data_IF_751101916586
#
_entry.id   IF_751101916586
#
_cell.length_a   1.000
_cell.length_b   1.000
_cell.length_c   1.000
_cell.angle_alpha   90.00
_cell.angle_beta   90.00
_cell.angle_gamma   90.00
#
_symmetry.space_group_name_H-M   'P 1'
#
loop_
_entity.id
_entity.type
_entity.pdbx_description
1 polymer ?
#
# COMPACT_ATOMS: atom_id res chain seq x y z
N UNK A 1 12.01 -15.53 -29.40
CA UNK A 1 12.32 -14.99 -28.02
C UNK A 1 13.69 -14.41 -27.63
N UNK A 2 13.20 -13.29 -26.91
CA UNK A 2 15.13 -12.28 -27.67
C UNK A 2 15.96 -12.94 -26.50
N UNK A 3 17.07 -12.82 -26.90
CA UNK A 3 18.22 -13.14 -26.00
C UNK A 3 18.62 -11.50 -25.50
N UNK A 4 18.57 -11.96 -24.04
CA UNK A 4 19.01 -10.58 -23.21
C UNK A 4 20.50 -11.10 -22.29
N UNK A 5 21.34 -10.51 -22.90
CA UNK A 5 22.55 -10.92 -21.76
C UNK A 5 22.47 -10.17 -20.57
N UNK A 6 23.61 -10.73 -19.41
CA UNK A 6 23.30 -10.23 -18.20
C UNK A 6 23.80 -8.98 -17.87
N UNK A 7 24.12 -8.04 -18.37
CA UNK A 7 23.94 -6.48 -18.57
C UNK A 7 23.16 -5.99 -19.08
N UNK A 8 22.67 -6.39 -19.98
CA UNK A 8 21.14 -6.31 -21.00
C UNK A 8 20.32 -6.36 -19.23
N UNK A 9 19.64 -6.73 -18.69
CA UNK A 9 19.24 -7.98 -17.76
C UNK A 9 18.86 -6.99 -16.47
N UNK A 10 20.67 -6.62 -15.90
CA UNK A 10 20.87 -6.13 -14.98
C UNK A 10 20.42 -4.50 -15.06
N UNK A 11 20.89 -3.87 -16.31
CA UNK A 11 20.64 -2.51 -16.78
C UNK A 11 18.70 -2.31 -16.62
N UNK A 12 18.16 -3.02 -17.76
CA UNK A 12 17.03 -2.96 -17.49
C UNK A 12 16.43 -3.08 -16.05
N UNK A 13 16.70 -3.80 -15.17
CA UNK A 13 16.27 -4.27 -13.69
C UNK A 13 16.70 -2.59 -13.08
N UNK A 14 17.49 -2.04 -12.82
CA UNK A 14 17.90 -1.07 -12.55
C UNK A 14 17.08 0.18 -12.81
N UNK A 15 16.77 0.11 -14.27
CA UNK A 15 15.67 1.39 -14.92
C UNK A 15 14.67 1.44 -14.31
N UNK A 16 14.09 -0.25 -13.84
CA UNK A 16 12.70 -0.68 -13.11
C UNK A 16 12.76 -0.25 -11.87
N UNK A 17 13.97 -0.42 -11.12
CA UNK A 17 13.71 0.19 -9.44
C UNK A 17 13.94 1.42 -10.08
N UNK A 18 14.81 2.23 -10.15
CA UNK A 18 15.00 3.99 -10.97
C UNK A 18 13.60 4.88 -10.62
N UNK A 19 12.40 3.55 -11.53
CA UNK A 19 10.96 4.08 -11.57
C UNK A 19 10.15 3.80 -10.79
N UNK A 20 10.46 2.46 -10.05
CA UNK A 20 9.16 2.20 -9.20
C UNK A 20 9.06 2.96 -7.54
N UNK A 21 10.71 2.92 -7.48
CA UNK A 21 11.56 3.09 -6.09
C UNK A 21 10.94 4.78 -5.61
N UNK A 22 10.92 5.45 -6.03
CA UNK A 22 10.22 7.14 -5.43
C UNK A 22 8.64 6.92 -5.39
N UNK A 23 8.40 5.98 -5.85
CA UNK A 23 6.42 5.63 -5.47
C UNK A 23 6.39 4.78 -4.49
N UNK A 24 7.14 4.26 -3.85
CA UNK A 24 6.80 3.09 -2.67
C UNK A 24 7.17 3.75 -1.77
N UNK A 25 5.96 3.65 -0.60
CA UNK A 25 5.51 3.84 0.47
C UNK A 25 6.18 2.84 1.43
N UNK A 26 6.74 3.13 2.40
CA UNK A 26 7.40 2.24 2.83
C UNK A 26 6.63 2.50 4.65
N UNK A 27 5.96 1.63 5.09
CA UNK A 27 5.80 1.36 6.78
C UNK A 27 6.61 0.66 7.16
N UNK A 28 7.42 1.01 8.02
CA UNK A 28 8.41 0.36 9.06
C UNK A 28 7.82 -0.70 10.03
N UNK A 29 8.19 -1.57 9.88
CA UNK A 29 8.07 -3.12 10.46
C UNK A 29 7.28 -2.65 12.57
N UNK A 30 8.24 -1.67 12.92
CA UNK A 30 7.91 -1.17 13.94
C UNK A 30 6.98 -0.01 14.50
N UNK A 31 6.22 0.75 13.14
CA UNK A 31 5.08 1.43 12.71
C UNK A 31 4.05 0.31 12.20
N UNK A 32 3.88 -0.87 11.52
CA UNK A 32 2.53 -1.43 10.87
C UNK A 32 2.68 -2.09 12.43
N UNK A 33 3.75 -2.81 12.96
CA UNK A 33 3.09 -3.69 14.18
C UNK A 33 2.23 -2.81 15.72
N UNK A 34 2.73 -1.68 15.52
CA UNK A 34 1.89 -0.43 16.45
C UNK A 34 0.61 -0.29 16.26
N UNK A 35 0.58 -0.07 14.68
CA UNK A 35 -0.74 -0.12 14.28
C UNK A 35 -1.74 -1.54 13.98
N UNK A 36 -1.14 -2.44 14.12
CA UNK A 36 -1.81 -3.60 14.06
C UNK A 36 -2.46 -4.26 15.25
N UNK A 37 -1.31 -3.67 16.50
CA UNK A 37 -2.47 -3.91 17.63
C UNK A 37 -2.95 -2.72 17.51
N UNK A 38 -3.54 -1.42 17.35
CA UNK A 38 -3.95 -0.48 17.81
C UNK A 38 -4.87 -0.85 17.44
N UNK A 39 -5.43 -1.41 15.79
CA UNK A 39 -6.70 -1.70 15.22
C UNK A 39 -7.00 -2.95 15.47
N UNK A 40 -6.10 -4.01 16.00
CA UNK A 40 -6.13 -5.36 16.15
C UNK A 40 -6.77 -6.07 14.64
N UNK A 41 -5.69 -5.55 13.75
CA UNK A 41 -5.47 -5.93 12.49
C UNK A 41 -4.41 -7.07 12.41
N UNK A 42 -4.17 -7.58 11.25
CA UNK A 42 -3.20 -8.19 10.56
C UNK A 42 -2.15 -7.40 11.05
N UNK A 43 -0.49 -7.52 11.00
CA UNK A 43 0.64 -6.95 10.80
C UNK A 43 0.24 -6.42 8.91
N UNK A 44 -0.29 -7.02 8.54
CA UNK A 44 -0.26 -6.74 6.44
C UNK A 44 -1.30 -5.57 6.47
N UNK A 45 -2.69 -5.74 6.81
CA UNK A 45 -3.27 -4.87 6.54
C UNK A 45 -2.86 -3.26 7.60
N UNK A 46 -2.54 -3.35 8.42
CA UNK A 46 -1.58 -2.29 9.04
C UNK A 46 -0.63 -1.67 8.46
N UNK A 47 -0.12 -2.12 7.77
CA UNK A 47 0.69 -1.56 6.57
C UNK A 47 0.10 -0.47 5.58
N UNK A 48 -1.24 -0.91 4.90
CA UNK A 48 -2.00 -0.41 4.13
C UNK A 48 -3.05 1.02 4.46
N UNK A 49 -3.23 0.74 6.39
CA UNK A 49 -3.72 1.62 7.20
C UNK A 49 -2.21 2.80 7.54
N UNK A 50 -1.17 2.38 7.61
CA UNK A 50 0.27 3.13 7.59
C UNK A 50 -0.02 3.86 6.39
N UNK A 51 0.35 3.61 5.04
CA UNK A 51 0.16 3.76 3.71
C UNK A 51 -0.69 5.00 3.50
N UNK A 52 -2.05 5.01 3.97
CA UNK A 52 -3.04 5.53 4.12
C UNK A 52 -2.61 6.84 4.60
N UNK A 53 -2.73 6.68 5.82
CA UNK A 53 -1.87 7.77 7.09
C UNK A 53 -1.20 8.88 6.23
N UNK A 54 0.11 8.01 5.71
CA UNK A 54 1.18 8.67 4.91
C UNK A 54 0.98 9.29 3.99
N UNK A 55 0.14 9.34 3.29
CA UNK A 55 -0.98 10.06 1.95
C UNK A 55 -1.80 10.89 2.16
N UNK A 56 -2.25 11.02 3.54
CA UNK A 56 -3.35 11.55 4.25
C UNK A 56 -4.23 11.53 3.38
N UNK A 57 -4.77 10.10 2.79
CA UNK A 57 -5.70 9.57 1.98
C UNK A 57 -6.59 8.12 2.88
N UNK A 58 -7.85 8.30 2.32
CA UNK A 58 -8.77 7.03 2.71
C UNK A 58 -8.07 5.59 1.66
N UNK A 59 -7.58 4.48 2.84
CA UNK A 59 -7.43 3.15 2.22
C UNK A 59 -9.29 2.74 1.58
N UNK A 60 -9.09 2.49 0.15
CA UNK A 60 -10.33 1.65 -0.29
C UNK A 60 -10.09 -0.05 -0.46
N UNK A 61 -10.83 -0.47 0.20
CA UNK A 61 -10.88 -1.72 0.42
C UNK A 61 -12.14 -2.57 0.24
N UNK A 62 -12.56 -3.63 0.20
CA UNK A 62 -13.89 -4.43 0.46
C UNK A 62 -13.68 -5.42 1.33
N UNK A 63 -12.65 -5.70 2.23
CA UNK A 63 -12.16 -5.75 3.68
C UNK A 63 -13.56 -5.20 4.52
N UNK A 64 -14.63 -6.02 4.85
CA UNK A 64 -15.63 -5.37 6.09
C UNK A 64 -15.14 -5.35 7.06
N UNK A 65 -13.72 -6.22 7.83
CA UNK A 65 -13.24 -6.47 8.56
C UNK A 65 -12.38 -5.18 8.89
N UNK A 66 -11.65 -4.99 8.34
CA UNK A 66 -10.39 -3.80 8.09
C UNK A 66 -11.42 -2.43 8.41
N UNK A 67 -12.23 -2.44 7.60
CA UNK A 67 -13.55 -1.03 6.76
C UNK A 67 -14.29 -0.83 8.77
N UNK A 68 -14.29 -1.97 9.51
CA UNK A 68 -15.14 -1.84 10.69
C UNK A 68 -13.84 -1.66 12.02
N UNK A 69 -12.57 -1.86 11.75
CA UNK A 69 -11.59 -1.77 12.74
C UNK A 69 -11.01 -0.06 12.46
N UNK A 70 -11.06 0.33 11.14
CA UNK A 70 -10.50 1.38 11.39
C UNK A 70 -11.02 2.64 9.80
N UNK A 71 -12.76 2.96 10.65
CA UNK A 71 -13.59 3.26 9.64
C UNK A 71 -13.34 4.73 8.91
N UNK A 72 -12.08 5.68 9.98
CA UNK A 72 -12.21 6.64 9.58
C UNK A 72 -10.72 7.00 8.33
N UNK A 73 -9.97 5.28 8.20
CA UNK A 73 -8.77 5.54 7.67
C UNK A 73 -8.98 4.45 6.37
N UNK A 74 -10.35 4.08 6.36
CA UNK A 74 -10.93 3.35 5.21
C UNK A 74 -12.22 3.63 4.00
N UNK A 75 -12.70 3.31 3.09
CA UNK A 75 -13.77 3.09 2.31
C UNK A 75 -13.93 1.95 1.50
N UNK A 76 -15.55 1.99 1.10
CA UNK A 76 -15.05 0.89 -0.17
C UNK A 76 -14.91 1.60 -1.20
N UNK A 77 -15.18 0.78 -2.27
CA UNK A 77 -14.86 1.12 -3.59
C UNK A 77 -15.94 2.10 -4.09
N UNK A 78 -17.77 1.46 -3.61
CA UNK A 78 -18.46 2.25 -4.06
C UNK A 78 -18.81 3.64 -3.42
N UNK A 79 -18.10 3.96 -2.15
CA UNK A 79 -17.78 5.61 -1.40
C UNK A 79 -17.21 6.02 -2.33
N UNK A 80 -15.70 5.36 -2.59
CA UNK A 80 -14.75 6.48 -3.30
C UNK A 80 -15.07 6.68 -4.77
N UNK A 81 -16.21 5.82 -5.44
CA UNK A 81 -16.89 6.25 -6.58
C UNK A 81 -17.30 7.25 -6.68
N UNK A 82 -18.61 7.30 -5.45
CA UNK A 82 -19.25 8.48 -5.22
C UNK A 82 -18.63 9.41 -4.85
N UNK A 83 -17.62 9.88 -4.17
CA UNK A 83 -17.17 10.71 -4.06
C UNK A 83 -16.21 11.65 -5.45
N UNK A 84 -16.46 11.12 -6.74
CA UNK A 84 -15.91 11.40 -8.09
C UNK A 84 -17.24 11.81 -8.98
N UNK A 85 -18.12 11.87 -8.20
CA UNK A 85 -19.43 12.32 -9.06
C UNK A 85 -20.08 13.53 -8.45
#
# INVERSE_FOLDING_TARGET
>A
VGRCDLAQALDTRQQAEALITPGLIDTPHATALALAAQFKVSAYDARYLGAAQTLGLRLITEDTRLRRAAPDLTQSLAEALAELA
#
